data_IF_207821493101
#
_entry.id   IF_207821493101
#
_cell.length_a   1.000
_cell.length_b   1.000
_cell.length_c   1.000
_cell.angle_alpha   90.00
_cell.angle_beta   90.00
_cell.angle_gamma   90.00
#
_symmetry.space_group_name_H-M   'P 1'
#
loop_
_entity.id
_entity.type
_entity.pdbx_description
1 polymer ?
#
# COMPACT_ATOMS: atom_id res chain seq x y z
N UNK A 1 -2.03 -16.68 -8.38
CA UNK A 1 -3.49 -17.30 -8.44
C UNK A 1 -4.68 -16.09 -8.55
N UNK A 2 -5.43 -15.81 -9.90
CA UNK A 2 -6.21 -15.38 -10.15
C UNK A 2 -7.65 -15.02 -9.95
N UNK A 3 -8.25 -14.41 -9.12
CA UNK A 3 -10.05 -14.49 -8.71
C UNK A 3 -10.41 -13.17 -9.37
N UNK A 4 -10.02 -12.37 -10.04
CA UNK A 4 -10.49 -11.12 -10.59
C UNK A 4 -11.64 -11.48 -11.54
N UNK A 5 -12.82 -10.23 -10.69
CA UNK A 5 -14.59 -10.33 -11.49
C UNK A 5 -14.85 -11.83 -11.42
N UNK A 6 -14.40 -12.45 -10.03
CA UNK A 6 -15.46 -13.75 -9.69
C UNK A 6 -16.15 -13.11 -8.58
N UNK A 7 -17.04 -13.90 -7.98
CA UNK A 7 -18.30 -13.73 -7.21
C UNK A 7 -17.42 -14.16 -5.59
N UNK A 8 -16.58 -14.75 -5.58
CA UNK A 8 -16.26 -14.98 -4.79
C UNK A 8 -16.14 -13.63 -3.42
N UNK A 9 -16.48 -14.05 -1.82
CA UNK A 9 -17.37 -13.27 -0.97
C UNK A 9 -15.83 -13.05 0.10
N UNK A 10 -15.41 -14.21 -0.08
CA UNK A 10 -14.30 -14.77 1.66
C UNK A 10 -12.95 -15.74 0.67
N UNK A 11 -12.14 -15.17 1.80
CA UNK A 11 -10.93 -16.01 1.32
C UNK A 11 -10.46 -17.16 2.56
N UNK A 12 -9.91 -18.69 2.17
CA UNK A 12 -10.07 -19.22 3.46
C UNK A 12 -8.99 -18.46 4.29
N UNK A 13 -9.09 -18.77 5.75
CA UNK A 13 -8.48 -17.89 6.77
C UNK A 13 -7.51 -18.13 6.93
N UNK A 14 -6.53 -19.95 6.56
CA UNK A 14 -5.27 -20.09 6.17
C UNK A 14 -4.66 -20.12 4.78
N UNK A 15 -4.73 -19.18 4.03
CA UNK A 15 -4.66 -19.02 2.73
C UNK A 15 -2.83 -18.46 2.55
N UNK A 16 -2.23 -19.55 2.40
CA UNK A 16 -1.41 -18.76 1.45
C UNK A 16 -1.02 -18.81 0.05
N UNK A 17 -0.11 -17.74 -0.35
CA UNK A 17 -0.23 -17.88 -1.77
C UNK A 17 1.19 -17.63 -2.22
N UNK A 18 1.33 -18.75 -2.82
CA UNK A 18 3.19 -18.33 -3.44
C UNK A 18 3.58 -17.91 -4.62
N UNK A 19 2.55 -17.50 -5.56
CA UNK A 19 2.95 -16.16 -5.99
C UNK A 19 2.19 -15.02 -6.39
N UNK A 20 1.32 -14.27 -7.49
CA UNK A 20 0.71 -13.03 -7.39
C UNK A 20 -0.68 -13.53 -6.88
N UNK A 21 -1.10 -12.88 -6.60
CA UNK A 21 -2.95 -12.83 -5.77
C UNK A 21 -3.83 -11.56 -7.01
N UNK A 22 -4.65 -11.85 -7.43
CA UNK A 22 -5.25 -10.87 -8.05
C UNK A 22 -7.17 -10.81 -7.36
N UNK A 23 -7.33 -9.91 -6.68
CA UNK A 23 -8.69 -10.35 -6.19
C UNK A 23 -9.54 -8.98 -6.90
N UNK A 24 -9.78 -8.40 -7.92
CA UNK A 24 -9.51 -6.66 -8.46
C UNK A 24 -11.31 -7.31 -9.16
N UNK A 25 -11.61 -6.17 -8.45
CA UNK A 25 -13.30 -6.34 -9.02
C UNK A 25 -14.25 -7.96 -8.09
N UNK A 26 -13.85 -8.30 -6.98
CA UNK A 26 -14.63 -9.01 -6.54
C UNK A 26 -15.24 -8.49 -5.06
N UNK A 27 -16.25 -9.35 -4.53
CA UNK A 27 -17.06 -9.09 -3.54
C UNK A 27 -16.22 -9.43 -2.24
N UNK A 28 -15.55 -9.56 -1.87
CA UNK A 28 -14.05 -9.44 -1.17
C UNK A 28 -14.24 -7.97 -0.52
N UNK A 29 -14.08 -8.10 1.46
CA UNK A 29 -14.45 -7.43 2.12
C UNK A 29 -13.50 -6.99 2.97
N UNK A 30 -12.75 -8.36 3.49
CA UNK A 30 -11.85 -8.87 4.29
C UNK A 30 -10.71 -9.38 3.69
N UNK A 31 -9.61 -9.37 4.22
CA UNK A 31 -8.69 -10.23 3.55
C UNK A 31 -7.91 -11.20 5.20
N UNK A 32 -7.56 -12.44 5.12
CA UNK A 32 -7.31 -13.19 5.99
C UNK A 32 -6.12 -12.11 6.75
N UNK A 33 -6.12 -12.42 8.19
CA UNK A 33 -5.12 -11.80 9.03
C UNK A 33 -4.05 -11.91 9.17
N UNK A 34 -3.34 -13.21 8.93
CA UNK A 34 -2.08 -13.42 8.65
C UNK A 34 -1.59 -13.83 6.99
N UNK A 35 -2.23 -13.36 6.11
CA UNK A 35 -2.38 -13.42 4.98
C UNK A 35 -0.84 -13.00 4.11
N UNK A 36 -0.18 -14.37 3.93
CA UNK A 36 1.03 -14.63 3.13
C UNK A 36 0.98 -14.04 1.47
N UNK A 37 1.25 -13.38 0.62
CA UNK A 37 1.24 -13.25 -0.76
C UNK A 37 2.84 -13.30 -1.14
N UNK A 38 3.64 -14.42 -1.92
CA UNK A 38 5.18 -14.45 -2.32
C UNK A 38 5.17 -13.35 -3.34
N UNK A 39 4.42 -13.06 -4.09
CA UNK A 39 4.61 -12.28 -5.09
C UNK A 39 3.51 -10.70 -5.05
N UNK A 40 3.24 -10.46 -5.76
CA UNK A 40 1.63 -9.57 -5.83
C UNK A 40 0.65 -9.41 -5.08
N UNK A 41 0.03 -8.56 -4.80
CA UNK A 41 -0.94 -8.43 -4.73
C UNK A 41 -1.86 -7.31 -4.62
N UNK A 42 -3.32 -7.54 -5.47
CA UNK A 42 -3.96 -6.59 -6.06
C UNK A 42 -5.06 -6.91 -5.71
N UNK A 43 -6.01 -5.90 -4.84
CA UNK A 43 -7.22 -5.67 -4.37
C UNK A 43 -7.93 -4.59 -4.54
N UNK A 44 -7.30 -4.03 -6.37
CA UNK A 44 -7.73 -2.83 -6.84
C UNK A 44 -9.80 -2.97 -6.85
N UNK A 45 -10.36 -1.73 -6.88
CA UNK A 45 -11.76 -1.72 -7.29
C UNK A 45 -12.79 -3.12 -6.34
N UNK A 46 -12.35 -3.48 -5.44
CA UNK A 46 -12.75 -4.22 -4.10
C UNK A 46 -13.23 -3.54 -2.64
N UNK A 47 -13.93 -3.69 -2.00
CA UNK A 47 -14.45 -3.46 -0.61
C UNK A 47 -14.11 -3.19 0.15
N UNK A 48 -12.75 -3.78 0.57
CA UNK A 48 -12.02 -3.79 1.58
C UNK A 48 -11.47 -2.41 2.09
N UNK A 49 -12.04 -2.49 3.47
CA UNK A 49 -12.02 -1.19 4.50
C UNK A 49 -10.73 -1.20 5.09
N UNK A 50 -10.16 -2.08 5.47
CA UNK A 50 -8.77 -2.19 5.90
C UNK A 50 -7.75 -3.30 5.57
N UNK A 51 -7.07 -3.26 6.07
CA UNK A 51 -5.18 -4.52 5.72
C UNK A 51 -4.96 -4.84 7.02
N UNK A 52 -5.17 -5.95 7.04
CA UNK A 52 -4.31 -6.85 8.35
C UNK A 52 -3.63 -6.26 8.67
N UNK A 53 -2.96 -6.26 9.91
CA UNK A 53 -1.58 -5.80 10.87
C UNK A 53 -0.85 -6.66 10.73
N UNK A 54 -1.31 -8.18 10.30
CA UNK A 54 -0.07 -9.18 9.32
C UNK A 54 0.22 -9.45 8.50
N UNK A 55 -0.39 -8.78 7.35
CA UNK A 55 -0.15 -8.82 5.72
C UNK A 55 1.60 -8.73 5.36
N UNK A 56 1.49 -9.79 5.07
CA UNK A 56 2.85 -9.82 3.81
C UNK A 56 3.02 -10.04 3.09
N UNK A 57 3.26 -9.34 1.62
CA UNK A 57 3.26 -9.48 0.32
C UNK A 57 4.56 -9.26 -0.39
N UNK A 58 5.94 -10.13 -0.56
CA UNK A 58 6.88 -9.60 -1.13
C UNK A 58 6.93 -8.99 -2.44
N UNK A 59 5.64 -9.15 -3.05
CA UNK A 59 5.77 -8.07 -4.18
C UNK A 59 5.04 -6.61 -4.28
N UNK A 60 4.31 -6.23 -5.22
CA UNK A 60 4.11 -4.87 -4.59
C UNK A 60 2.69 -5.06 -4.48
N UNK A 61 2.24 -4.02 -3.64
CA UNK A 61 0.45 -4.17 -3.48
C UNK A 61 -0.21 -2.60 -4.10
N UNK A 62 -1.12 -3.01 -4.80
CA UNK A 62 -2.36 -2.35 -5.21
C UNK A 62 -3.41 -2.56 -4.77
N UNK A 63 -3.65 -1.21 -3.81
CA UNK A 63 -4.75 -1.54 -3.07
C UNK A 63 -6.04 -0.01 -3.63
N UNK A 64 -5.85 0.07 -4.84
CA UNK A 64 -6.61 1.73 -5.23
C UNK A 64 -8.13 1.28 -5.29
N UNK A 65 -8.62 2.25 -5.78
CA UNK A 65 -10.23 2.24 -5.55
C UNK A 65 -10.51 1.61 -4.54
N UNK A 66 -10.19 1.25 -3.00
CA UNK A 66 -10.81 0.44 -2.23
C UNK A 66 -11.97 1.20 -1.12
N UNK A 67 -12.19 0.24 0.26
CA UNK A 67 -12.47 1.65 1.06
C UNK A 67 -11.68 1.48 2.30
N UNK A 68 -10.61 1.77 1.92
CA UNK A 68 -9.26 1.71 2.64
C UNK A 68 -9.25 3.24 2.90
N UNK A 69 -9.35 3.96 4.35
CA UNK A 69 -9.13 5.00 5.11
C UNK A 69 -7.87 5.35 6.01
N UNK A 70 -7.58 4.51 6.29
CA UNK A 70 -5.98 4.50 6.63
C UNK A 70 -5.07 3.10 6.79
N UNK A 71 -3.62 3.21 6.58
CA UNK A 71 -2.88 1.95 6.46
C UNK A 71 -2.80 1.79 8.14
N UNK A 72 -2.86 0.14 8.34
CA UNK A 72 -2.30 0.07 9.61
C UNK A 72 -0.86 -0.03 10.17
N UNK A 73 -1.13 0.24 11.22
CA UNK A 73 0.66 0.41 11.87
C UNK A 73 1.82 -0.77 11.62
N UNK A 74 1.32 -1.45 11.34
CA UNK A 74 1.90 -2.80 11.01
C UNK A 74 1.46 -3.54 9.60
N UNK A 75 2.65 -3.96 9.01
CA UNK A 75 2.66 -4.56 7.87
C UNK A 75 3.83 -4.67 7.18
N UNK A 76 4.17 -5.43 6.03
CA UNK A 76 5.02 -6.00 5.39
C UNK A 76 5.13 -6.05 4.02
N UNK A 77 4.85 -5.22 3.31
CA UNK A 77 5.35 -5.26 1.63
C UNK A 77 6.80 -4.17 1.25
N UNK A 78 6.94 -5.36 0.50
CA UNK A 78 8.84 -5.55 0.08
C UNK A 78 8.77 -4.75 -1.24
N UNK A 79 7.97 -4.86 -1.87
CA UNK A 79 7.69 -3.44 -3.63
C UNK A 79 7.12 -2.18 -3.11
N UNK A 80 6.28 -1.89 -3.91
CA UNK A 80 5.53 -0.46 -4.49
C UNK A 80 4.44 -0.74 -3.57
N UNK A 81 3.84 0.35 -3.51
CA UNK A 81 2.30 0.68 -2.89
C UNK A 81 1.64 1.63 -3.56
N UNK A 82 1.03 1.13 -4.62
CA UNK A 82 -0.60 2.05 -4.90
C UNK A 82 -2.00 2.17 -4.28
N UNK A 83 -2.24 3.96 -3.66
CA UNK A 83 -3.11 3.66 -3.24
C UNK A 83 -3.99 4.74 -3.97
N UNK A 84 -3.92 4.78 -4.77
CA UNK A 84 -5.09 5.66 -5.78
C UNK A 84 -6.46 5.85 -5.34
N UNK A 85 -6.98 6.50 -4.84
CA UNK A 85 -8.21 6.71 -4.14
C UNK A 85 -8.53 7.80 -3.27
N UNK A 86 -9.95 8.39 -3.73
CA UNK A 86 -10.28 9.34 -3.00
C UNK A 86 -10.64 9.33 -1.19
N UNK A 87 -10.38 8.26 -1.22
CA UNK A 87 -10.84 7.95 0.61
C UNK A 87 -9.59 7.75 1.57
N UNK A 88 -8.48 7.66 0.77
CA UNK A 88 -7.43 6.87 2.41
C UNK A 88 -6.95 8.61 2.60
N UNK A 89 -7.28 8.53 3.83
CA UNK A 89 -6.66 10.11 4.22
C UNK A 89 -5.29 10.27 5.69
N UNK A 90 -5.51 8.72 5.79
CA UNK A 90 -4.30 8.86 7.23
C UNK A 90 -3.41 7.87 6.75
N UNK A 91 -1.95 7.72 7.22
CA UNK A 91 -1.01 7.01 6.76
C UNK A 91 -0.47 6.89 8.37
N UNK A 92 0.42 5.56 8.69
CA UNK A 92 0.83 5.45 9.82
C UNK A 92 2.52 6.26 10.13
N UNK A 93 2.92 6.65 11.01
CA UNK A 93 3.92 7.38 11.09
C UNK A 93 5.53 7.07 10.61
N UNK A 94 5.37 5.53 11.18
CA UNK A 94 6.68 4.92 10.77
C UNK A 94 7.05 4.24 9.06
N UNK A 95 6.26 4.95 8.25
CA UNK A 95 5.29 4.22 6.70
C UNK A 95 6.63 3.80 5.76
N UNK A 96 7.28 2.92 5.86
CA UNK A 96 8.61 2.19 5.25
C UNK A 96 7.93 2.18 3.82
N UNK A 97 8.09 2.50 2.49
CA UNK A 97 8.21 1.53 1.44
C UNK A 97 9.36 1.60 0.69
N UNK A 98 9.98 0.42 0.33
CA UNK A 98 11.13 -0.02 -0.52
C UNK A 98 10.74 -0.16 -2.03
N UNK A 99 10.01 0.38 -2.78
CA UNK A 99 9.96 0.56 -4.06
C UNK A 99 9.14 2.39 -4.19
N UNK A 100 8.03 2.28 -4.69
CA UNK A 100 7.12 3.53 -5.13
C UNK A 100 6.08 3.54 -4.77
N UNK A 101 5.94 4.77 -3.88
CA UNK A 101 4.23 5.05 -3.36
C UNK A 101 3.60 5.92 -4.02
N UNK A 102 2.45 5.46 -4.72
CA UNK A 102 1.43 6.49 -5.25
C UNK A 102 0.62 6.67 -3.96
N UNK A 103 0.28 7.92 -4.12
CA UNK A 103 -0.76 8.50 -3.44
C UNK A 103 -1.70 9.68 -3.98
N UNK A 104 -1.68 9.80 -5.01
CA UNK A 104 -2.30 10.54 -6.14
C UNK A 104 -3.62 9.97 -6.01
N UNK A 105 -4.21 11.63 -6.45
CA UNK A 105 -5.92 11.84 -5.83
C UNK A 105 -6.83 11.18 -4.34
N UNK A 106 -5.05 11.08 -3.81
CA UNK A 106 -5.83 10.89 -2.20
C UNK A 106 -6.44 12.47 -1.26
N UNK A 107 -7.03 11.63 0.10
CA UNK A 107 -7.45 13.14 0.49
C UNK A 107 -6.06 13.44 1.81
N UNK A 108 -5.44 12.98 1.82
CA UNK A 108 -3.91 12.89 2.33
C UNK A 108 -3.41 14.38 2.43
N UNK A 109 -3.24 15.19 4.06
CA UNK A 109 -2.86 16.29 4.02
C UNK A 109 -1.78 16.62 4.58
N UNK A 110 -1.07 15.64 4.93
CA UNK A 110 -0.09 15.60 5.67
C UNK A 110 0.64 14.09 5.29
N UNK A 111 2.00 14.23 5.36
CA UNK A 111 2.74 13.35 5.44
C UNK A 111 3.61 12.88 6.62
N UNK A 112 3.46 11.52 7.44
CA UNK A 112 3.83 10.94 8.08
C UNK A 112 5.63 11.30 8.36
N UNK A 113 6.08 11.70 9.58
CA UNK A 113 7.60 12.74 10.25
C UNK A 113 8.47 11.71 9.52
N UNK A 114 8.39 10.48 9.43
CA UNK A 114 9.42 9.21 9.40
C UNK A 114 8.75 8.40 8.04
N UNK A 115 8.48 9.16 7.34
CA UNK A 115 8.40 8.52 6.12
C UNK A 115 9.18 8.25 5.51
N UNK A 116 9.65 7.24 4.39
CA UNK A 116 10.61 6.89 3.91
C UNK A 116 10.23 5.94 2.51
N UNK A 117 10.75 6.72 1.64
CA UNK A 117 10.22 5.88 0.09
C UNK A 117 11.64 5.80 -0.51
N UNK A 118 12.24 4.42 -0.63
CA UNK A 118 13.15 4.30 -1.34
C UNK A 118 13.19 4.60 -2.97
N UNK A 119 12.05 4.25 -3.99
CA UNK A 119 11.40 4.72 -5.24
C UNK A 119 10.99 6.55 -5.08
N UNK A 120 10.05 6.55 -6.35
CA UNK A 120 9.32 7.56 -6.08
C UNK A 120 8.26 7.44 -5.19
N UNK A 121 7.91 9.00 -5.18
CA UNK A 121 6.63 9.54 -4.56
C UNK A 121 5.83 10.27 -5.25
N UNK A 122 4.85 9.89 -5.65
CA UNK A 122 3.69 10.48 -6.07
C UNK A 122 2.34 11.38 -5.29
N UNK A 123 2.36 12.36 -5.90
CA UNK A 123 1.50 13.28 -4.29
C UNK A 123 0.56 13.74 -5.26
N UNK A 124 -0.01 13.72 -6.56
CA UNK A 124 -0.86 14.55 -7.72
C UNK A 124 -2.07 14.17 -6.99
N UNK A 125 -2.77 15.76 -7.29
CA UNK A 125 -3.93 15.61 -6.59
C UNK A 125 -4.19 15.49 -5.34
N UNK A 126 -3.50 15.52 -4.06
CA UNK A 126 -3.32 15.43 -2.94
C UNK A 126 -3.90 16.66 -2.17
N UNK A 127 -4.08 16.69 -0.71
CA UNK A 127 -4.09 18.37 -0.35
C UNK A 127 -3.16 17.94 0.42
N UNK A 128 -2.04 17.86 -0.25
CA UNK A 128 -0.66 18.32 0.62
C UNK A 128 -0.40 19.44 -0.04
N UNK A 129 -0.11 20.71 0.92
CA UNK A 129 0.25 22.55 0.29
C UNK A 129 1.54 22.63 0.77
N UNK A 130 2.10 21.78 1.43
CA UNK A 130 3.62 22.29 1.99
C UNK A 130 4.35 20.63 2.19
N UNK A 131 5.26 20.43 1.51
CA UNK A 131 6.39 19.35 1.92
C UNK A 131 7.10 19.76 2.77
N UNK A 132 7.57 18.75 4.20
CA UNK A 132 8.12 19.01 5.11
C UNK A 132 9.62 19.30 4.36
N UNK A 133 10.36 20.61 4.47
CA UNK A 133 11.83 19.98 3.66
C UNK A 133 12.92 18.92 5.18
N UNK A 134 13.25 17.88 4.12
CA UNK A 134 14.11 16.77 4.14
C UNK A 134 15.09 17.33 5.42
N UNK A 135 14.88 17.09 6.45
CA UNK A 135 15.95 17.04 7.06
C UNK A 135 17.25 16.59 6.56
N UNK A 136 18.46 17.15 6.51
CA UNK A 136 19.59 17.36 5.34
C UNK A 136 20.20 15.38 6.48
N UNK A 137 19.85 15.17 7.61
CA UNK A 137 20.60 13.92 8.39
C UNK A 137 19.52 13.08 7.58
N UNK A 138 18.61 12.40 6.89
CA UNK A 138 17.98 11.84 6.35
C UNK A 138 18.33 11.49 5.05
N UNK A 139 19.09 12.70 4.06
CA UNK A 139 19.22 12.32 2.57
C UNK A 139 20.73 11.81 2.89
N UNK A 140 20.77 10.26 2.65
CA UNK A 140 22.42 9.81 1.94
C UNK A 140 22.33 10.06 0.70
N UNK A 141 23.11 10.72 0.31
CA UNK A 141 23.74 11.10 -1.28
C UNK A 141 24.51 10.31 -1.16
N UNK A 142 24.30 9.20 -1.64
CA UNK A 142 25.20 8.30 -2.59
C UNK A 142 25.20 8.61 -3.78
N UNK A 143 26.44 9.80 -3.44
CA UNK A 143 27.06 9.89 -4.52
C UNK A 143 28.65 8.61 -5.14
N UNK A 144 27.66 7.63 -5.81
CA UNK A 144 28.69 6.94 -6.17
C UNK A 144 29.77 7.36 -6.72
N UNK A 145 31.23 7.29 -6.89
CA UNK A 145 31.92 7.43 -7.88
C UNK A 145 32.39 8.12 -9.35
N UNK A 146 33.26 8.63 -9.69
CA UNK A 146 34.46 8.61 -10.24
C UNK A 146 35.47 9.74 -9.85
#
# INVERSE_FOLDING_TARGET
MCLRRTQIKELPADLKVGGNLYLNYTGITILPEDLTVNGDLSIYCTKIEKLPENLTVVGNLDASETAITKLPDKFNIKGSICLKDRKINILPDNLQVNGDLDLSNTQINKLPANLNVAGSLNLHNTRINKLRACQPSSCTARSGLA
#
